data_IF_811284434264
#
_entry.id   IF_811284434264
#
_cell.length_a   1.000
_cell.length_b   1.000
_cell.length_c   1.000
_cell.angle_alpha   90.00
_cell.angle_beta   90.00
_cell.angle_gamma   90.00
#
_symmetry.space_group_name_H-M   'P 1'
#
loop_
_entity.id
_entity.type
_entity.pdbx_description
1 polymer ?
#
# COMPACT_ATOMS: atom_id res chain seq x y z
N UNK A 1 -9.27 35.26 -8.07
CA UNK A 1 -8.65 34.30 -6.32
C UNK A 1 -8.91 33.07 -6.70
N UNK A 2 -7.76 32.27 -6.84
CA UNK A 2 -8.12 31.03 -7.31
C UNK A 2 -7.64 30.25 -6.20
N UNK A 3 -8.94 29.38 -5.44
CA UNK A 3 -8.43 28.68 -4.35
C UNK A 3 -7.99 27.42 -4.36
N UNK A 4 -6.77 26.89 -5.29
CA UNK A 4 -6.59 25.99 -5.07
C UNK A 4 -6.01 24.71 -3.50
N UNK A 5 -7.21 24.34 -3.16
CA UNK A 5 -6.55 23.86 -2.07
C UNK A 5 -6.26 22.19 -2.85
N UNK A 6 -4.81 21.83 -2.43
CA UNK A 6 -4.86 20.36 -2.32
C UNK A 6 -3.77 20.44 -0.95
N UNK A 7 -4.33 20.17 0.20
CA UNK A 7 -2.89 19.86 1.36
C UNK A 7 -3.89 18.24 2.00
N UNK A 8 -3.59 17.24 1.20
CA UNK A 8 -3.76 16.07 1.22
C UNK A 8 -2.99 15.46 2.32
N UNK A 9 -2.89 14.40 2.74
CA UNK A 9 -3.22 13.10 1.95
C UNK A 9 -4.95 12.71 2.01
N UNK A 10 -5.73 12.88 0.99
CA UNK A 10 -6.91 12.30 0.90
C UNK A 10 -6.94 10.90 -0.06
N UNK A 11 -8.10 10.39 -0.41
CA UNK A 11 -8.66 8.95 -1.15
C UNK A 11 -7.55 8.15 -1.02
N UNK A 12 -6.74 7.33 0.07
CA UNK A 12 -5.64 6.85 0.39
C UNK A 12 -6.00 5.42 -0.16
N UNK A 13 -5.51 4.44 -0.95
CA UNK A 13 -6.07 3.47 -1.91
C UNK A 13 -5.00 2.63 -2.13
N UNK A 14 -5.17 1.45 -1.90
CA UNK A 14 -4.03 -0.16 -1.90
C UNK A 14 -4.69 -0.73 -3.24
N UNK A 15 -3.79 -0.73 -4.00
CA UNK A 15 -4.32 -1.84 -5.07
C UNK A 15 -3.09 -2.99 -5.50
N UNK A 16 -3.54 -4.20 -6.03
CA UNK A 16 -2.55 -5.27 -6.08
C UNK A 16 -2.36 -5.85 -7.59
N UNK A 17 -1.53 -6.02 -7.79
CA UNK A 17 -0.97 -6.27 -9.36
C UNK A 17 -0.34 -7.83 -9.16
N UNK A 18 -0.81 -9.07 -9.98
CA UNK A 18 -1.43 -9.28 -10.52
C UNK A 18 -2.96 -9.21 -9.98
N UNK A 19 -4.25 -8.42 -10.61
CA UNK A 19 -5.40 -9.23 -9.90
C UNK A 19 -5.73 -10.30 -10.16
N UNK A 20 -6.13 -11.09 -9.14
CA UNK A 20 -6.51 -12.47 -8.41
C UNK A 20 -5.80 -12.72 -7.44
N UNK A 21 -5.85 -14.57 -7.20
CA UNK A 21 -5.36 -15.38 -6.21
C UNK A 21 -3.58 -14.96 -6.42
N UNK A 22 -3.06 -15.05 -5.23
CA UNK A 22 -1.80 -14.74 -5.22
C UNK A 22 -1.32 -16.42 -4.49
N UNK A 23 0.06 -16.70 -5.84
CA UNK A 23 0.40 -18.24 -4.93
C UNK A 23 1.99 -18.50 -5.02
N UNK A 24 2.41 -19.32 -3.88
CA UNK A 24 3.35 -19.80 -3.55
C UNK A 24 4.44 -19.03 -4.67
N UNK A 25 4.96 -18.42 -4.61
CA UNK A 25 6.50 -18.49 -5.97
C UNK A 25 6.25 -17.24 -6.76
N UNK A 26 5.41 -16.78 -7.04
CA UNK A 26 4.84 -15.72 -7.46
C UNK A 26 5.32 -14.52 -6.90
N UNK A 27 4.98 -13.22 -7.48
CA UNK A 27 5.59 -11.94 -7.02
C UNK A 27 4.12 -11.28 -7.32
N UNK A 28 4.32 -10.36 -6.29
CA UNK A 28 3.07 -9.22 -5.78
C UNK A 28 3.41 -8.14 -5.45
N UNK A 29 3.16 -7.11 -6.64
CA UNK A 29 3.12 -5.74 -6.32
C UNK A 29 1.71 -5.12 -5.50
N UNK A 30 1.94 -4.45 -4.28
CA UNK A 30 1.36 -3.27 -4.04
C UNK A 30 1.26 -1.95 -4.15
N UNK A 31 0.77 -1.15 -4.42
CA UNK A 31 0.55 0.17 -5.10
C UNK A 31 -0.20 1.22 -4.45
N UNK A 32 0.21 1.92 -3.38
CA UNK A 32 -0.48 2.84 -2.70
C UNK A 32 -0.70 4.11 -4.16
N UNK A 33 -1.71 4.90 -3.69
CA UNK A 33 -2.05 6.62 -4.13
C UNK A 33 -2.77 7.04 -2.94
N UNK A 34 -2.56 8.69 -3.30
CA UNK A 34 -3.67 9.30 -2.66
C UNK A 34 -3.00 10.67 -3.06
N UNK A 35 -4.21 11.36 -3.00
CA UNK A 35 -4.62 12.56 -3.75
C UNK A 35 -3.93 13.42 -2.71
N UNK A 36 -2.58 14.37 -3.03
CA UNK A 36 -2.09 15.22 -2.33
C UNK A 36 -0.55 16.03 -3.33
N UNK A 37 -0.92 17.12 -2.69
CA UNK A 37 0.07 18.36 -3.49
C UNK A 37 0.71 19.17 -2.10
N UNK A 38 1.81 18.87 -1.76
CA UNK A 38 2.86 18.42 -2.57
C UNK A 38 2.72 16.40 -3.17
N UNK A 39 3.39 16.01 -3.50
CA UNK A 39 3.10 14.27 -3.86
C UNK A 39 3.58 13.72 -1.91
N UNK A 40 2.18 12.90 -1.52
CA UNK A 40 2.94 12.34 -0.38
C UNK A 40 3.82 11.30 -0.58
N UNK A 41 4.30 10.69 1.41
CA UNK A 41 5.32 9.71 1.55
C UNK A 41 4.33 8.41 2.09
N UNK A 42 4.71 7.12 1.59
CA UNK A 42 3.85 6.61 2.18
C UNK A 42 5.07 5.19 3.01
N UNK A 43 4.27 4.89 4.25
CA UNK A 43 4.53 4.08 4.98
C UNK A 43 3.81 2.55 4.84
N UNK A 44 4.11 1.44 4.71
CA UNK A 44 3.32 0.06 4.66
C UNK A 44 3.65 -0.28 5.71
N UNK A 45 2.45 -1.03 6.24
CA UNK A 45 1.98 -1.73 7.38
C UNK A 45 1.34 -3.49 6.87
N UNK A 46 1.36 -4.16 7.50
CA UNK A 46 1.50 -5.66 7.68
C UNK A 46 0.93 -6.63 8.93
N UNK A 47 -0.82 -6.24 8.92
CA UNK A 47 -1.43 -6.80 10.38
C UNK A 47 -1.11 -5.74 11.34
N UNK A 48 -1.36 -4.95 11.39
CA UNK A 48 -1.08 -3.66 11.99
C UNK A 48 0.34 -3.04 12.43
N UNK A 49 1.52 -3.90 11.99
CA UNK A 49 2.88 -4.08 12.28
C UNK A 49 3.48 -2.87 11.12
N UNK A 50 4.13 -1.91 11.62
CA UNK A 50 4.91 -1.00 10.42
C UNK A 50 5.81 -1.93 9.63
N UNK A 51 6.03 -1.80 8.16
CA UNK A 51 7.23 -2.87 7.64
C UNK A 51 8.25 -1.93 7.38
N UNK A 52 9.66 -2.24 7.09
CA UNK A 52 10.37 -1.61 6.35
C UNK A 52 10.45 -0.42 5.31
N UNK A 53 9.89 -0.90 4.30
CA UNK A 53 9.19 -0.49 2.98
C UNK A 53 8.66 0.76 3.24
N UNK A 54 9.12 1.81 2.49
CA UNK A 54 8.44 2.43 1.88
C UNK A 54 8.72 2.90 0.79
N UNK A 55 7.73 4.03 0.44
CA UNK A 55 7.27 4.69 -0.83
C UNK A 55 5.72 4.03 -1.54
N UNK A 56 5.55 4.56 -2.72
CA UNK A 56 4.20 3.90 -3.39
C UNK A 56 4.12 2.81 -3.66
N UNK A 57 5.14 1.77 -3.75
CA UNK A 57 4.98 0.59 -3.84
C UNK A 57 6.24 -0.62 -3.36
N UNK A 58 5.35 -1.53 -2.87
CA UNK A 58 5.62 -2.43 -2.47
C UNK A 58 5.79 -3.79 -2.98
N UNK A 59 6.76 -4.14 -3.08
CA UNK A 59 7.13 -5.19 -4.40
C UNK A 59 7.75 -6.53 -3.15
N UNK A 60 6.79 -7.41 -3.12
CA UNK A 60 6.65 -8.54 -2.67
C UNK A 60 7.64 -10.16 -3.98
N UNK A 61 8.33 -10.52 -3.40
CA UNK A 61 8.99 -11.58 -4.81
C UNK A 61 9.03 -12.81 -3.84
N UNK A 62 9.01 -13.47 -4.96
CA UNK A 62 8.83 -15.33 -4.56
C UNK A 62 7.93 -15.43 -3.21
N UNK A 63 6.95 -14.86 -2.92
CA UNK A 63 5.76 -14.83 -1.75
C UNK A 63 5.95 -16.46 -1.10
N UNK A 64 5.12 -16.25 0.09
CA UNK A 64 4.87 -17.50 0.99
C UNK A 64 3.89 -17.35 1.70
N UNK A 65 3.47 -18.19 2.01
CA UNK A 65 2.24 -17.72 3.00
C UNK A 65 2.47 -17.05 4.36
N UNK A 66 3.81 -17.18 4.66
CA UNK A 66 3.65 -16.29 5.43
C UNK A 66 3.79 -14.67 5.22
N UNK A 67 3.32 -14.27 3.90
CA UNK A 67 3.31 -12.89 3.07
C UNK A 67 1.73 -12.68 3.16
N UNK A 68 0.73 -13.64 3.90
CA UNK A 68 -0.69 -13.86 3.67
C UNK A 68 -1.14 -12.82 4.81
N UNK A 69 -1.72 -11.44 4.90
CA UNK A 69 -2.35 -10.88 5.63
C UNK A 69 -2.94 -9.65 5.55
N UNK A 70 -2.88 -8.42 5.77
CA UNK A 70 -3.74 -7.39 5.76
C UNK A 70 -2.98 -6.22 6.01
N UNK A 71 -2.84 -5.72 4.66
CA UNK A 71 -1.87 -4.68 3.92
C UNK A 71 -2.57 -3.44 4.33
N UNK A 72 -1.80 -2.29 5.00
CA UNK A 72 -2.49 -0.88 4.65
C UNK A 72 -1.08 -0.19 4.19
N UNK A 73 -1.28 0.88 3.84
CA UNK A 73 -0.67 2.12 3.81
C UNK A 73 -0.91 2.97 4.29
N UNK A 74 0.30 3.84 4.72
CA UNK A 74 -0.20 5.48 5.39
C UNK A 74 0.48 6.04 4.39
N UNK A 75 -0.15 7.10 4.27
CA UNK A 75 0.05 8.46 3.29
C UNK A 75 0.71 9.77 4.13
N UNK A 76 1.33 10.27 3.68
CA UNK A 76 2.34 11.49 4.71
C UNK A 76 2.24 12.40 3.69
N UNK A 77 1.70 13.59 3.80
CA UNK A 77 2.16 14.86 2.98
C UNK A 77 3.10 15.91 4.37
N UNK A 78 4.17 16.20 4.13
CA UNK A 78 4.68 17.14 4.65
C UNK A 78 4.87 18.71 5.07
N UNK A 79 4.07 19.11 3.95
CA UNK A 79 4.08 20.45 3.88
C UNK A 79 2.67 20.83 4.76
N UNK A 80 1.52 19.99 4.67
CA UNK A 80 0.04 19.95 5.01
C UNK A 80 0.67 19.71 6.82
N UNK A 81 1.45 18.52 7.00
CA UNK A 81 1.87 17.70 7.78
C UNK A 81 0.36 16.70 8.37
N UNK A 82 -0.26 16.60 7.43
CA UNK A 82 -1.40 15.77 7.54
C UNK A 82 -0.87 14.01 7.06
N UNK A 83 -1.71 13.10 7.95
CA UNK A 83 -1.70 11.47 7.40
C UNK A 83 -2.67 11.39 6.92
N UNK A 84 -2.83 9.87 6.02
CA UNK A 84 -4.25 9.32 5.74
C UNK A 84 -3.86 8.04 5.55
N UNK A 85 -4.59 6.88 6.10
CA UNK A 85 -4.33 5.59 5.90
C UNK A 85 -5.35 4.59 4.58
N UNK A 86 -5.22 4.04 4.35
CA UNK A 86 -5.86 3.31 3.20
C UNK A 86 -7.28 2.29 4.07
N UNK A 87 -7.70 1.96 3.27
CA UNK A 87 -8.45 0.60 3.92
C UNK A 87 -7.55 -0.36 3.68
N UNK A 88 -7.61 -1.47 4.60
CA UNK A 88 -6.97 -2.82 4.03
C UNK A 88 -7.34 -3.37 3.26
N UNK A 89 -6.00 -4.02 2.13
CA UNK A 89 -6.61 -5.17 1.20
C UNK A 89 -6.10 -6.29 1.93
N UNK A 90 -6.72 -7.39 2.01
CA UNK A 90 -6.48 -8.55 2.21
C UNK A 90 -6.04 -9.59 0.98
N UNK A 91 -4.44 -10.08 1.19
CA UNK A 91 -3.95 -10.90 0.43
C UNK A 91 -3.85 -12.36 1.30
N UNK A 92 -4.09 -12.92 0.21
CA UNK A 92 -3.76 -14.62 0.86
C UNK A 92 -2.87 -15.27 -0.22
N UNK A 93 -2.05 -16.22 0.42
CA UNK A 93 -1.11 -17.09 -0.71
C UNK A 93 -1.48 -17.82 -0.51
N UNK A 94 -1.65 -18.89 -1.55
CA UNK A 94 -2.35 -20.20 -2.13
C UNK A 94 -0.94 -20.80 -1.84
N UNK A 95 -1.19 -21.78 -1.13
CA UNK A 95 0.30 -23.08 -2.12
C UNK A 95 -0.39 -23.74 -3.40
N UNK A 96 1.18 -23.85 -4.22
CA UNK A 96 0.73 -24.68 -5.53
C UNK A 96 0.79 -26.05 -5.04
N UNK A 97 -0.16 -26.21 -5.53
CA UNK A 97 0.13 -27.77 -5.66
C UNK A 97 0.47 -28.95 -6.57
N UNK A 98 1.27 -29.59 -6.18
CA UNK A 98 2.52 -30.25 -7.44
C UNK A 98 1.49 -31.61 -7.51
#
# INVERSE_FOLDING_TARGET
MDYSITDGPENVRVVAAPMGPSYSGSNLTLTCSADSSPAAEFQWAMNGAELSEMGQELRLSNIQSSHSGNYTCMAHNKQSLRYATSESISITVLAVKG
#
